data_IF_592430130688
#
_entry.id   IF_592430130688
#
_cell.length_a   1.000
_cell.length_b   1.000
_cell.length_c   1.000
_cell.angle_alpha   90.00
_cell.angle_beta   90.00
_cell.angle_gamma   90.00
#
_symmetry.space_group_name_H-M   'P 1'
#
loop_
_entity.id
_entity.type
_entity.pdbx_description
1 polymer ?
#
# COMPACT_ATOMS: atom_id res chain seq x y z
N UNK A 1 -3.41 -9.90 14.29
CA UNK A 1 -2.51 -9.08 13.83
C UNK A 1 -3.30 -7.44 13.71
N UNK A 2 -2.29 -6.43 14.17
CA UNK A 2 -2.81 -5.01 14.30
C UNK A 2 -2.43 -4.00 13.34
N UNK A 3 -3.07 -3.78 12.04
CA UNK A 3 -2.40 -3.29 11.05
C UNK A 3 -2.93 -1.41 10.90
N UNK A 4 -1.79 -1.21 10.64
CA UNK A 4 -2.01 0.16 10.67
C UNK A 4 -2.40 0.23 8.64
N UNK A 5 -3.13 1.44 9.00
CA UNK A 5 -4.13 1.75 7.49
C UNK A 5 -4.20 3.60 7.13
N UNK A 6 -3.06 3.92 5.95
CA UNK A 6 -3.05 5.39 5.47
C UNK A 6 -4.13 5.33 4.94
N UNK A 7 -4.89 6.93 5.33
CA UNK A 7 -5.80 7.31 4.50
C UNK A 7 -5.21 9.03 4.22
N UNK A 8 -6.02 9.24 2.92
CA UNK A 8 -5.98 10.21 2.01
C UNK A 8 -7.02 10.89 1.78
N UNK A 9 -7.69 12.01 2.50
CA UNK A 9 -8.80 12.92 1.91
C UNK A 9 -8.35 13.37 0.28
N UNK A 10 -9.97 13.96 -0.22
CA UNK A 10 -9.90 14.52 -1.19
C UNK A 10 -9.50 15.76 -1.79
N UNK A 11 -8.57 16.57 -0.13
CA UNK A 11 -8.22 17.77 -0.37
C UNK A 11 -6.91 17.82 -0.36
N UNK A 12 -6.39 15.98 -0.02
CA UNK A 12 -5.08 15.69 -0.05
C UNK A 12 -4.20 15.38 1.31
N UNK A 13 -5.04 15.67 2.80
CA UNK A 13 -4.49 15.53 3.71
C UNK A 13 -4.37 13.81 4.09
N UNK A 14 -3.60 13.77 4.27
CA UNK A 14 -2.44 12.65 4.59
C UNK A 14 -2.95 12.14 6.07
N UNK A 15 -3.80 11.06 6.74
CA UNK A 15 -3.26 10.64 8.42
C UNK A 15 -2.70 9.55 8.21
N UNK A 16 -1.27 9.01 8.73
CA UNK A 16 -0.33 8.20 9.19
C UNK A 16 -1.54 7.76 10.25
N UNK A 17 -0.95 6.57 10.39
CA UNK A 17 -1.52 5.36 12.15
C UNK A 17 -0.64 5.63 12.98
N UNK A 18 -0.57 5.40 13.96
CA UNK A 18 -0.26 5.19 15.31
C UNK A 18 0.68 3.47 15.03
N UNK A 19 0.38 2.85 14.59
CA UNK A 19 0.52 1.41 14.23
C UNK A 19 1.36 0.85 13.23
N UNK A 20 2.42 0.07 12.91
CA UNK A 20 2.73 -0.17 12.00
C UNK A 20 2.08 -0.82 10.30
N UNK A 21 2.01 0.32 9.32
CA UNK A 21 1.69 0.00 8.30
C UNK A 21 2.02 -0.92 7.76
N UNK A 22 0.66 -2.11 7.47
CA UNK A 22 0.07 -3.26 6.93
C UNK A 22 -1.02 -3.01 5.82
N UNK A 23 -1.04 -3.00 4.89
CA UNK A 23 -1.70 -2.39 3.46
C UNK A 23 -2.24 -3.49 2.77
N UNK A 24 -3.64 -4.17 2.68
CA UNK A 24 -3.69 -4.86 1.55
C UNK A 24 -3.99 -4.09 -0.06
N UNK A 25 -3.86 -4.74 -1.38
CA UNK A 25 -3.65 -4.28 -2.22
C UNK A 25 -5.46 -3.58 -2.45
N UNK A 26 -6.22 -3.50 -2.52
CA UNK A 26 -7.32 -3.07 -2.42
C UNK A 26 -7.46 -1.80 -1.47
N UNK A 27 -6.82 -2.28 0.02
CA UNK A 27 -7.09 -0.41 0.81
C UNK A 27 -6.00 0.41 0.44
N UNK A 28 -4.72 -0.11 -0.62
CA UNK A 28 -3.89 0.75 -1.76
C UNK A 28 -4.39 1.82 -2.72
N UNK A 29 -4.86 0.72 -2.95
CA UNK A 29 -6.18 0.81 -4.70
C UNK A 29 -6.92 2.40 -3.58
N UNK A 30 -8.19 2.04 -2.47
CA UNK A 30 -8.77 2.53 -2.19
C UNK A 30 -7.91 4.07 -2.01
N UNK A 31 -7.04 4.28 -1.05
CA UNK A 31 -6.02 5.14 -0.18
C UNK A 31 -5.61 6.09 -1.57
N UNK A 32 -5.02 5.66 -2.86
CA UNK A 32 -4.39 5.94 -4.02
C UNK A 32 -5.70 6.54 -5.09
N UNK A 33 -6.51 6.38 -4.92
CA UNK A 33 -7.36 6.54 -6.06
C UNK A 33 -7.07 5.85 -7.51
N UNK A 34 -6.85 4.53 -7.33
CA UNK A 34 -6.75 3.65 -8.54
C UNK A 34 -6.71 2.63 -8.49
N UNK A 35 -6.89 1.87 -9.48
CA UNK A 35 -7.47 0.54 -10.12
C UNK A 35 -6.42 -0.58 -9.48
N UNK A 36 -7.60 -1.77 -9.02
CA UNK A 36 -6.77 -2.47 -8.37
C UNK A 36 -5.50 -3.12 -9.19
N UNK A 37 -6.10 -3.20 -10.48
CA UNK A 37 -5.07 -4.22 -11.50
C UNK A 37 -3.51 -3.07 -11.68
N UNK A 38 -4.25 -1.79 -11.33
CA UNK A 38 -3.06 -0.68 -11.23
C UNK A 38 -2.09 -0.97 -9.90
N UNK A 39 -2.55 -1.46 -8.54
CA UNK A 39 -2.04 -1.86 -7.37
C UNK A 39 -0.63 -3.18 -8.37
N UNK A 40 -1.47 -4.29 -8.38
CA UNK A 40 -1.17 -5.29 -8.51
C UNK A 40 0.28 -5.50 -9.76
N UNK A 41 -0.01 -4.61 -10.85
CA UNK A 41 0.75 -4.57 -11.60
C UNK A 41 2.29 -3.60 -11.04
N UNK A 42 1.83 -2.73 -10.34
CA UNK A 42 2.90 -1.95 -9.63
C UNK A 42 3.70 -3.01 -8.51
N UNK A 43 2.90 -3.67 -8.03
CA UNK A 43 3.35 -4.75 -6.80
C UNK A 43 4.57 -5.52 -7.57
N UNK A 44 3.98 -6.28 -8.67
CA UNK A 44 4.62 -7.44 -9.47
C UNK A 44 5.96 -6.72 -9.99
N UNK A 45 5.75 -5.31 -10.58
CA UNK A 45 6.84 -4.54 -11.17
C UNK A 45 8.30 -4.28 -10.02
N UNK A 46 8.04 -4.08 -9.30
CA UNK A 46 8.42 -3.74 -8.17
C UNK A 46 9.45 -4.97 -7.31
N UNK A 47 8.63 -6.09 -7.42
CA UNK A 47 9.54 -7.60 -6.88
C UNK A 47 9.79 -7.96 -7.88
N UNK A 48 9.99 -7.74 -9.36
CA UNK A 48 10.19 -8.59 -10.49
C UNK A 48 11.67 -7.37 -10.72
N UNK A 49 11.81 -5.86 -10.49
CA UNK A 49 12.97 -5.57 -10.50
C UNK A 49 13.91 -5.08 -9.14
N UNK A 50 13.31 -6.10 -8.47
CA UNK A 50 14.33 -6.34 -7.37
C UNK A 50 14.60 -4.58 -6.11
N UNK A 51 13.68 -4.13 -6.62
CA UNK A 51 13.27 -3.00 -6.14
C UNK A 51 13.23 -2.99 -4.32
N UNK A 52 11.63 -3.91 -4.19
CA UNK A 52 12.13 -4.39 -2.65
C UNK A 52 12.12 -5.77 -3.04
N UNK A 53 12.24 -6.50 -1.64
CA UNK A 53 11.73 -8.33 -1.42
C UNK A 53 10.30 -8.45 -0.84
N UNK A 54 9.77 -9.51 -1.38
CA UNK A 54 8.41 -10.39 -0.48
C UNK A 54 8.72 -10.14 1.06
N UNK A 55 10.16 -10.95 1.11
CA UNK A 55 10.43 -11.64 2.79
C UNK A 55 10.31 -10.08 3.67
N UNK A 56 10.57 -9.13 3.47
CA UNK A 56 10.87 -8.03 4.13
C UNK A 56 9.31 -6.86 3.84
N UNK A 57 8.43 -6.92 3.05
CA UNK A 57 7.64 -6.18 2.36
C UNK A 57 6.07 -6.52 2.43
N UNK A 58 6.11 -7.81 2.41
CA UNK A 58 4.53 -8.69 2.32
C UNK A 58 4.75 -9.60 3.55
N UNK A 59 3.49 -9.84 3.71
CA UNK A 59 2.87 -10.63 5.09
C UNK A 59 1.85 -11.00 4.36
N UNK A 60 1.54 -12.65 5.20
CA UNK A 60 0.07 -13.49 4.77
C UNK A 60 -0.51 -13.54 6.07
N UNK A 61 -1.77 -13.28 5.81
CA UNK A 61 -2.61 -13.23 6.75
C UNK A 61 -3.57 -13.89 6.95
N UNK A 62 -4.16 -14.89 7.84
CA UNK A 62 -5.04 -16.24 7.29
C UNK A 62 -6.34 -15.68 8.82
N UNK A 63 -7.03 -15.54 8.26
CA UNK A 63 -8.59 -15.60 9.23
C UNK A 63 -9.02 -16.70 9.81
N UNK A 64 -9.52 -16.23 11.07
CA UNK A 64 -10.57 -17.66 11.42
C UNK A 64 -11.44 -18.28 10.31
N UNK A 65 -11.57 -17.71 9.53
CA UNK A 65 -12.94 -18.50 8.62
C UNK A 65 -12.12 -19.08 7.10
N UNK A 66 -10.88 -18.82 7.54
CA UNK A 66 -10.04 -19.93 6.18
C UNK A 66 -9.81 -19.04 5.52
N UNK A 67 -10.20 -18.12 5.30
CA UNK A 67 -10.24 -17.05 4.30
C UNK A 67 -8.55 -15.81 4.69
N UNK A 68 -7.70 -15.76 3.43
CA UNK A 68 -6.51 -15.46 3.80
C UNK A 68 -5.98 -14.28 2.60
N UNK A 69 -5.27 -13.22 3.08
CA UNK A 69 -4.65 -12.46 2.51
C UNK A 69 -3.59 -11.93 2.42
N UNK A 70 -2.61 -11.24 1.15
CA UNK A 70 -2.02 -10.32 1.67
C UNK A 70 -1.83 -8.63 1.96
N UNK A 71 -0.53 -8.68 2.89
CA UNK A 71 -0.41 -7.38 3.45
C UNK A 71 1.03 -6.88 2.81
N UNK A 72 0.94 -5.52 2.90
CA UNK A 72 2.02 -4.50 2.42
C UNK A 72 3.11 -3.80 3.43
N UNK A 73 4.19 -3.90 3.19
CA UNK A 73 4.72 -2.45 4.75
C UNK A 73 4.66 -1.15 3.84
N UNK A 74 4.49 -0.15 4.85
CA UNK A 74 4.88 1.16 4.82
C UNK A 74 5.83 1.41 3.45
N UNK A 75 7.08 0.58 3.53
CA UNK A 75 7.98 0.54 2.24
C UNK A 75 7.40 0.53 0.82
N UNK A 76 6.33 -0.51 0.57
CA UNK A 76 5.44 -1.31 -0.49
C UNK A 76 4.87 0.18 -0.44
N UNK A 77 3.98 0.58 -0.07
CA UNK A 77 3.45 1.84 -0.17
C UNK A 77 3.87 3.06 -0.83
N UNK A 78 5.23 3.44 -0.19
CA UNK A 78 5.48 4.42 -0.45
C UNK A 78 6.30 4.53 -2.03
N UNK A 79 7.18 3.08 -2.61
CA UNK A 79 7.17 3.26 -3.70
C UNK A 79 6.14 2.88 -4.40
N UNK A 80 5.32 2.79 -4.12
CA UNK A 80 3.89 2.56 -5.20
C UNK A 80 3.72 4.73 -5.25
N UNK A 81 3.58 4.98 -4.28
CA UNK A 81 3.39 6.28 -4.43
C UNK A 81 4.34 6.89 -5.36
N UNK A 82 5.41 6.83 -5.44
CA UNK A 82 6.69 7.26 -6.34
C UNK A 82 6.53 7.02 -7.78
N UNK A 83 5.14 5.70 -8.15
CA UNK A 83 5.34 5.08 -9.57
C UNK A 83 3.94 5.40 -9.87
N UNK A 84 2.78 5.54 -9.04
CA UNK A 84 1.70 6.26 -9.54
C UNK A 84 1.47 8.01 -9.56
N UNK A 85 0.54 8.48 -10.15
CA UNK A 85 0.60 9.25 -10.79
C UNK A 85 -1.20 10.34 -10.32
N UNK A 86 -2.13 9.95 -9.54
CA UNK A 86 -2.67 10.23 -9.13
C UNK A 86 -2.34 11.73 -8.26
N UNK A 87 -3.46 12.44 -7.67
CA UNK A 87 -3.32 13.64 -7.48
C UNK A 87 -3.05 13.15 -5.56
N UNK A 88 -3.49 11.82 -5.25
CA UNK A 88 -3.57 11.19 -3.97
C UNK A 88 -2.00 10.54 -3.53
N UNK A 89 -1.47 10.13 -4.52
CA UNK A 89 0.10 10.06 -4.89
C UNK A 89 0.77 10.75 -4.60
N UNK A 90 0.25 12.11 -5.26
CA UNK A 90 1.15 13.16 -4.98
C UNK A 90 0.92 14.07 -3.80
N UNK A 91 0.10 13.99 -3.35
CA UNK A 91 -0.19 14.28 -1.60
C UNK A 91 0.65 13.71 -0.92
N UNK A 92 0.94 12.46 -0.99
CA UNK A 92 1.46 10.87 0.23
C UNK A 92 2.94 11.56 -0.39
N UNK A 93 3.78 11.80 -1.69
CA UNK A 93 4.77 11.91 -1.26
C UNK A 93 5.65 13.30 -0.86
N UNK A 94 4.29 14.45 -1.13
CA UNK A 94 5.01 15.61 -0.38
C UNK A 94 4.51 15.52 1.30
N UNK A 95 4.24 14.44 1.61
CA UNK A 95 4.12 13.97 3.35
C UNK A 95 5.36 13.51 3.45
N UNK A 96 5.65 12.53 2.71
CA UNK A 96 6.60 11.63 3.61
C UNK A 96 8.24 12.16 3.43
#
# INVERSE_FOLDING_TARGET
>A
MERGIITITENGTVTMPTVPVWMTQQEMSDAFNVFGCDIRRAVHAIYKNMELFESDTMRYIRQDNGISYDVYSLEMVITIAFRLRTKECMAFRRFV
#
